data_IF_141112920723
#
_entry.id   IF_141112920723
#
_cell.length_a   1.000
_cell.length_b   1.000
_cell.length_c   1.000
_cell.angle_alpha   90.00
_cell.angle_beta   90.00
_cell.angle_gamma   90.00
#
_symmetry.space_group_name_H-M   'P 1'
#
loop_
_entity.id
_entity.type
_entity.pdbx_description
1 polymer ?
#
# COMPACT_ATOMS: atom_id res chain seq x y z
N UNK A 1 -16.10 7.30 -0.17
CA UNK A 1 -16.25 7.61 -1.30
C UNK A 1 -15.89 7.31 -2.48
N UNK A 2 -16.76 6.46 -3.29
CA UNK A 2 -16.05 5.47 -4.54
C UNK A 2 -16.97 6.48 -6.16
N UNK A 3 -16.42 6.48 -6.98
CA UNK A 3 -16.39 7.10 -8.35
C UNK A 3 -16.12 8.82 -8.13
N UNK A 4 -16.12 9.03 -9.73
CA UNK A 4 -15.52 10.43 -9.55
C UNK A 4 -17.12 10.94 -10.38
N UNK A 5 -17.11 12.45 -9.68
CA UNK A 5 -18.70 12.74 -10.50
C UNK A 5 -19.13 13.83 -9.72
N UNK A 6 -20.25 14.37 -9.94
CA UNK A 6 -21.33 16.01 -9.30
C UNK A 6 -21.79 15.66 -7.66
N UNK A 7 -22.37 14.34 -7.50
CA UNK A 7 -22.87 13.83 -6.79
C UNK A 7 -21.62 12.17 -5.70
N UNK A 8 -20.25 12.36 -6.49
CA UNK A 8 -19.41 11.66 -5.85
C UNK A 8 -18.17 12.04 -5.43
N UNK A 9 -16.83 11.75 -5.88
CA UNK A 9 -15.70 12.43 -5.73
C UNK A 9 -15.67 13.52 -6.63
N UNK A 10 -15.33 14.79 -6.02
CA UNK A 10 -15.24 15.75 -7.15
C UNK A 10 -14.18 16.82 -6.44
N UNK A 11 -13.57 17.87 -6.62
CA UNK A 11 -12.78 18.67 -5.72
C UNK A 11 -13.60 19.28 -4.32
N UNK A 12 -14.78 19.43 -4.35
CA UNK A 12 -15.57 20.05 -3.28
C UNK A 12 -16.17 18.85 -2.27
N UNK A 13 -15.92 17.56 -2.80
CA UNK A 13 -15.96 16.87 -1.51
C UNK A 13 -14.57 16.13 -0.90
N UNK A 14 -13.99 16.46 -2.07
CA UNK A 14 -12.84 16.08 -1.68
C UNK A 14 -11.89 17.33 -0.14
N UNK A 15 -12.35 18.76 -0.80
CA UNK A 15 -12.34 19.69 0.14
C UNK A 15 -12.94 19.33 1.74
N UNK A 16 -14.04 19.12 1.38
CA UNK A 16 -15.04 18.94 2.34
C UNK A 16 -14.48 17.92 3.56
N UNK A 17 -14.07 16.68 3.09
CA UNK A 17 -13.55 15.82 3.92
C UNK A 17 -12.32 16.02 4.16
N UNK A 18 -11.78 16.73 3.52
CA UNK A 18 -10.35 17.17 4.41
C UNK A 18 -10.60 18.14 5.07
N UNK A 19 -11.19 19.26 4.91
CA UNK A 19 -11.96 20.18 6.49
C UNK A 19 -12.12 19.65 7.53
N UNK A 20 -13.08 18.03 7.54
CA UNK A 20 -13.44 17.75 8.68
C UNK A 20 -11.97 16.57 9.13
N UNK A 21 -11.12 16.01 8.49
CA UNK A 21 -10.32 15.89 8.93
C UNK A 21 -9.22 16.89 9.57
N UNK A 22 -8.99 18.11 8.94
CA UNK A 22 -8.17 19.29 9.27
C UNK A 22 -9.05 19.82 11.11
N UNK A 23 -9.93 19.57 11.10
CA UNK A 23 -11.01 19.94 12.12
C UNK A 23 -10.48 18.65 13.00
N UNK A 24 -10.11 17.43 12.96
CA UNK A 24 -9.75 16.66 13.97
C UNK A 24 -8.66 16.34 13.95
N UNK A 25 -7.37 16.80 13.14
CA UNK A 25 -6.04 16.61 13.30
C UNK A 25 -5.98 17.84 14.54
N UNK A 26 -6.29 19.26 13.81
CA UNK A 26 -6.04 20.10 15.14
C UNK A 26 -6.27 20.23 16.37
N UNK A 27 -7.27 19.02 16.79
CA UNK A 27 -7.66 18.84 17.83
C UNK A 27 -6.55 18.03 19.05
N UNK A 28 -5.49 17.77 18.59
CA UNK A 28 -4.57 16.74 18.70
C UNK A 28 -3.11 17.74 19.13
N UNK A 29 -2.32 17.95 20.45
CA UNK A 29 -1.50 18.81 20.02
C UNK A 29 -0.03 17.89 19.30
N UNK A 30 0.73 19.54 18.71
CA UNK A 30 1.25 19.01 17.51
C UNK A 30 0.71 18.67 16.01
N UNK A 31 -0.68 18.33 16.18
CA UNK A 31 -1.23 17.85 14.86
C UNK A 31 -1.16 18.67 13.41
N UNK A 32 -0.97 20.03 13.10
CA UNK A 32 -0.36 21.21 12.58
C UNK A 32 0.82 21.18 12.23
N UNK A 33 1.71 20.57 13.25
CA UNK A 33 3.02 21.09 12.60
C UNK A 33 3.73 19.29 12.51
N UNK A 34 3.17 18.26 12.96
CA UNK A 34 2.98 17.18 12.60
C UNK A 34 2.72 17.14 10.46
N UNK A 35 1.68 17.10 10.89
CA UNK A 35 1.22 17.43 9.51
C UNK A 35 0.61 16.26 8.88
N UNK A 36 0.13 15.97 7.61
CA UNK A 36 -0.37 14.95 7.17
C UNK A 36 0.67 14.47 5.53
N UNK A 37 0.89 13.00 5.31
CA UNK A 37 1.29 12.46 4.07
C UNK A 37 0.37 12.30 3.54
N UNK A 38 0.63 12.45 1.73
CA UNK A 38 -0.51 12.21 0.85
C UNK A 38 0.08 11.43 -0.10
N UNK A 39 -0.21 10.31 -0.66
CA UNK A 39 0.09 9.74 -1.86
C UNK A 39 -1.39 9.37 -2.63
N UNK A 40 -1.36 8.68 -4.06
CA UNK A 40 -2.14 8.75 -4.79
C UNK A 40 -1.91 7.85 -5.84
N UNK A 41 -2.77 7.31 -6.43
CA UNK A 41 -2.71 6.30 -7.68
C UNK A 41 -2.61 6.83 -8.82
N UNK A 42 -2.28 5.95 -10.02
CA UNK A 42 -2.66 6.45 -11.20
C UNK A 42 -4.04 6.41 -12.18
N UNK A 43 -5.37 6.62 -10.73
CA UNK A 43 -6.57 6.78 -11.28
C UNK A 43 -6.87 8.25 -12.03
N UNK A 44 -7.84 8.22 -12.79
CA UNK A 44 -8.56 9.70 -12.91
C UNK A 44 -8.86 10.72 -12.36
N UNK A 45 -8.11 12.01 -11.88
CA UNK A 45 -8.01 12.79 -11.35
C UNK A 45 -7.64 12.33 -9.16
N UNK A 46 -6.75 11.52 -9.58
CA UNK A 46 -5.99 10.91 -8.18
C UNK A 46 -5.45 12.24 -7.97
N UNK A 47 -4.23 12.74 -8.54
CA UNK A 47 -3.27 13.92 -8.21
C UNK A 47 -4.35 14.84 -7.91
N UNK A 48 -4.93 15.52 -8.79
CA UNK A 48 -6.01 17.08 -9.06
C UNK A 48 -6.48 16.51 -7.38
N UNK A 49 -6.86 15.18 -6.92
CA UNK A 49 -7.68 15.32 -5.82
C UNK A 49 -6.56 15.32 -4.40
N UNK A 50 -5.51 14.90 -5.00
CA UNK A 50 -4.45 14.77 -3.82
C UNK A 50 -3.97 15.94 -3.33
N UNK A 51 -3.85 17.11 -4.95
CA UNK A 51 -4.06 18.55 -4.67
C UNK A 51 -4.52 19.12 -4.16
N UNK A 52 -5.74 18.90 -4.03
CA UNK A 52 -7.06 19.30 -3.42
C UNK A 52 -6.70 19.42 -1.91
N UNK A 53 -6.57 18.05 -1.33
CA UNK A 53 -6.50 17.63 -0.06
C UNK A 53 -5.29 17.86 0.52
N UNK A 54 -4.41 18.66 -0.33
CA UNK A 54 -2.66 19.61 0.36
C UNK A 54 -3.04 20.78 0.33
N UNK A 55 -3.84 21.28 -0.45
CA UNK A 55 -4.11 22.68 -0.43
C UNK A 55 -4.98 22.83 0.34
N UNK A 56 -5.78 21.96 0.79
CA UNK A 56 -7.11 22.33 2.32
C UNK A 56 -6.50 22.22 3.32
N UNK A 57 -5.53 20.94 3.67
CA UNK A 57 -4.56 21.37 4.75
C UNK A 57 -3.74 22.26 5.44
N UNK A 58 -3.03 22.79 3.82
CA UNK A 58 -2.23 24.06 4.05
C UNK A 58 -2.82 25.60 4.65
N UNK A 59 -4.53 25.53 4.10
CA UNK A 59 -5.30 26.66 4.08
C UNK A 59 -5.62 26.41 5.49
N UNK A 60 -5.59 25.54 6.44
CA UNK A 60 -6.21 25.11 7.93
C UNK A 60 -4.84 24.99 9.13
N UNK A 61 -3.62 25.64 8.32
CA UNK A 61 -2.16 25.87 8.67
C UNK A 61 -1.41 24.32 9.09
N UNK A 62 -2.00 23.37 8.58
CA UNK A 62 -1.85 22.17 8.96
C UNK A 62 -0.53 21.76 7.71
N UNK A 63 0.63 20.83 8.14
CA UNK A 63 1.81 20.80 7.24
C UNK A 63 1.18 19.66 5.91
N UNK A 64 1.17 19.71 4.92
CA UNK A 64 1.31 19.02 3.99
C UNK A 64 2.52 17.99 2.98
N UNK A 65 2.87 16.86 3.32
CA UNK A 65 3.58 16.09 2.46
C UNK A 65 3.17 15.34 1.52
N UNK A 66 3.30 15.86 0.18
CA UNK A 66 2.55 15.51 -0.58
C UNK A 66 3.56 15.05 -1.83
N UNK A 67 3.60 13.68 -2.80
CA UNK A 67 4.78 12.85 -3.85
C UNK A 67 4.14 13.75 -4.64
N UNK A 68 5.04 14.05 -5.21
CA UNK A 68 5.37 14.84 -6.76
C UNK A 68 4.95 13.77 -7.94
N UNK A 69 4.86 12.56 -7.83
CA UNK A 69 4.40 11.11 -8.88
C UNK A 69 3.52 10.33 -7.67
N UNK A 70 2.98 9.77 -8.24
CA UNK A 70 2.21 8.67 -7.67
C UNK A 70 3.07 7.60 -7.16
N UNK A 71 2.87 6.88 -6.04
CA UNK A 71 3.49 6.09 -5.10
C UNK A 71 2.37 4.89 -4.70
N UNK A 72 2.92 3.72 -4.37
CA UNK A 72 2.53 2.59 -3.71
C UNK A 72 2.09 2.97 -2.03
N UNK A 73 0.25 2.85 -1.99
CA UNK A 73 0.05 2.78 -0.54
C UNK A 73 0.92 1.97 1.13
N UNK A 74 1.65 1.45 0.14
CA UNK A 74 2.57 0.59 1.55
C UNK A 74 3.62 1.70 1.79
N UNK A 75 4.25 2.60 0.80
CA UNK A 75 4.55 3.69 0.74
C UNK A 75 5.07 4.55 1.74
N UNK A 76 3.10 4.94 1.63
CA UNK A 76 2.21 6.05 2.30
C UNK A 76 2.33 5.91 3.69
N UNK A 77 2.37 4.44 4.02
CA UNK A 77 2.34 4.39 5.65
C UNK A 77 3.24 4.13 6.13
N UNK A 78 4.90 3.78 5.46
CA UNK A 78 5.57 4.07 5.79
C UNK A 78 6.17 5.44 5.91
N UNK A 79 5.98 6.38 4.71
CA UNK A 79 6.46 7.68 4.83
C UNK A 79 5.05 8.80 6.48
N UNK A 80 4.20 7.85 6.76
CA UNK A 80 3.64 8.97 7.88
C UNK A 80 4.30 8.46 9.02
N UNK A 81 4.43 7.26 9.08
CA UNK A 81 5.25 7.01 10.50
C UNK A 81 7.57 7.57 10.19
N UNK A 82 7.83 7.57 9.07
CA UNK A 82 9.57 8.19 8.87
C UNK A 82 9.50 9.65 9.34
N UNK A 83 8.01 10.42 8.61
CA UNK A 83 8.14 11.58 9.17
C UNK A 83 7.06 12.12 10.22
N UNK A 84 7.22 11.02 10.99
CA UNK A 84 5.76 11.36 12.32
C UNK A 84 5.00 12.20 12.12
N UNK A 85 4.32 12.34 11.02
CA UNK A 85 2.69 12.20 10.47
C UNK A 85 1.73 12.36 11.64
N UNK A 86 0.78 12.89 11.63
CA UNK A 86 -0.63 12.18 12.69
C UNK A 86 -1.81 11.67 12.03
N UNK A 87 -1.50 12.29 10.51
CA UNK A 87 -2.16 11.33 9.83
C UNK A 87 -1.91 10.84 8.09
N UNK A 88 -2.34 10.70 7.19
CA UNK A 88 -1.96 10.12 6.05
C UNK A 88 -3.14 10.12 4.73
N UNK A 89 -3.50 10.54 3.55
CA UNK A 89 -4.29 10.72 3.18
C UNK A 89 -3.94 9.55 1.74
N UNK A 90 -4.40 8.82 1.17
CA UNK A 90 -4.08 7.97 -0.17
C UNK A 90 -5.29 8.18 -1.13
N UNK A 91 -4.80 8.82 -2.18
CA UNK A 91 -6.59 8.70 -3.67
C UNK A 91 -6.47 7.69 -4.16
N UNK A 92 -7.29 6.75 -4.13
CA UNK A 92 -7.13 5.45 -4.59
C UNK A 92 -8.77 4.95 -4.25
N UNK A 93 -8.25 3.41 -5.21
CA UNK A 93 -9.58 2.73 -5.50
C UNK A 93 -9.46 1.68 -5.00
N UNK A 94 -7.99 0.74 -5.22
CA UNK A 94 -7.19 -0.25 -5.18
C UNK A 94 -7.75 -0.77 -6.74
N UNK A 95 -7.74 -2.33 -6.64
CA UNK A 95 -8.60 -3.22 -7.91
C UNK A 95 -9.62 -2.63 -8.40
N UNK A 96 -10.73 -1.34 -8.14
CA UNK A 96 -12.01 -1.45 -8.68
C UNK A 96 -11.73 -1.05 -9.91
N UNK A 97 -12.86 -0.91 -11.05
CA UNK A 97 -12.91 -0.33 -12.17
C UNK A 97 -12.20 0.39 -12.52
N UNK A 98 -12.34 1.49 -13.63
CA UNK A 98 -12.04 2.43 -14.10
C UNK A 98 -12.81 3.66 -13.78
N UNK A 99 -13.95 3.72 -13.58
CA UNK A 99 -14.58 4.60 -13.17
C UNK A 99 -15.02 5.17 -11.36
N UNK A 100 -14.30 4.13 -10.83
CA UNK A 100 -14.11 4.00 -9.33
C UNK A 100 -12.82 5.29 -8.82
N UNK A 101 -12.81 5.57 -8.03
CA UNK A 101 -11.89 6.52 -7.32
C UNK A 101 -12.44 6.33 -5.66
N UNK A 102 -11.34 7.06 -4.56
CA UNK A 102 -11.66 7.22 -2.97
C UNK A 102 -10.53 7.63 -2.23
N UNK A 103 -10.79 8.18 -1.38
CA UNK A 103 -10.06 9.04 -0.31
C UNK A 103 -10.07 7.95 1.15
N UNK A 104 -9.18 7.66 1.50
CA UNK A 104 -8.64 6.91 2.45
C UNK A 104 -7.66 7.03 3.36
N UNK A 105 -8.44 7.57 4.31
CA UNK A 105 -7.60 8.11 6.20
C UNK A 105 -6.73 6.98 6.60
N UNK A 106 -5.60 6.93 6.71
CA UNK A 106 -3.96 6.69 7.35
C UNK A 106 -3.85 7.48 8.72
N UNK A 107 -3.40 6.62 9.56
CA UNK A 107 -3.41 7.12 11.26
C UNK A 107 -1.92 7.42 11.54
N UNK A 108 -1.24 7.82 12.51
CA UNK A 108 0.09 8.07 12.81
C UNK A 108 0.67 6.90 12.69
N UNK A 109 0.40 5.96 13.10
CA UNK A 109 0.61 4.20 13.53
C UNK A 109 0.97 4.08 11.54
N UNK A 110 0.95 4.31 10.82
CA UNK A 110 0.83 4.25 9.91
C UNK A 110 -0.58 2.88 8.70
N UNK A 111 -1.32 2.56 9.83
CA UNK A 111 -2.63 1.55 9.73
C UNK A 111 -3.44 3.20 8.43
N UNK A 112 -4.29 2.21 8.52
CA UNK A 112 -5.77 2.77 8.46
C UNK A 112 -6.78 2.74 8.97
N UNK A 113 -7.35 4.30 8.84
CA UNK A 113 -7.95 4.88 10.35
C UNK A 113 -9.33 3.57 10.33
N UNK A 114 -8.62 3.60 12.29
CA UNK A 114 -9.65 2.33 12.89
C UNK A 114 -10.99 2.81 12.87
N UNK A 115 -12.41 1.82 13.50
CA UNK A 115 -13.69 2.46 13.71
C UNK A 115 -13.98 3.86 14.02
N UNK A 116 -13.43 4.06 15.49
CA UNK A 116 -13.32 5.17 16.25
C UNK A 116 -12.43 6.64 15.47
N UNK A 117 -11.59 6.42 15.12
CA UNK A 117 -11.31 7.20 14.52
C UNK A 117 -11.98 7.49 13.25
N UNK A 118 -12.53 7.21 12.43
CA UNK A 118 -13.43 6.84 11.22
C UNK A 118 -14.48 7.73 11.48
N UNK A 119 -15.21 7.09 12.68
CA UNK A 119 -16.35 7.73 13.29
C UNK A 119 -16.39 9.48 13.55
N UNK A 120 -15.18 9.50 14.61
CA UNK A 120 -14.93 10.88 14.62
C UNK A 120 -14.55 11.72 13.49
N UNK A 121 -13.90 11.55 12.59
CA UNK A 121 -13.61 12.49 11.52
C UNK A 121 -14.76 12.56 10.72
N UNK A 122 -15.35 11.28 10.72
CA UNK A 122 -17.05 11.53 9.62
C UNK A 122 -17.52 12.87 10.65
N UNK A 123 -18.18 12.88 12.00
CA UNK A 123 -18.56 13.88 12.90
C UNK A 123 -18.22 14.97 12.40
N UNK A 124 -16.71 15.38 12.29
CA UNK A 124 -16.60 16.48 12.01
C UNK A 124 -16.64 17.06 10.15
N UNK A 125 -16.44 15.78 9.28
CA UNK A 125 -16.97 16.15 8.16
C UNK A 125 -18.92 16.39 7.97
N UNK A 126 -19.11 15.94 8.43
CA UNK A 126 -20.60 16.53 8.49
C UNK A 126 -21.21 18.02 9.49
N UNK A 127 -20.36 18.00 10.21
CA UNK A 127 -20.56 19.79 10.52
C UNK A 127 -19.69 20.92 9.21
N UNK A 128 -18.99 20.38 8.12
CA UNK A 128 -18.34 21.30 7.09
C UNK A 128 -19.50 21.51 6.32
N UNK A 129 -19.82 22.93 5.91
CA UNK A 129 -20.53 22.99 4.43
C UNK A 129 -19.64 22.77 3.97
N UNK A 130 -20.27 22.23 2.24
CA UNK A 130 -20.12 22.13 0.93
C UNK A 130 -19.01 23.13 -0.05
N UNK A 131 -19.40 23.88 0.15
CA UNK A 131 -18.48 25.87 0.01
C UNK A 131 -18.19 26.38 0.40
N UNK A 132 -17.77 26.05 1.56
CA UNK A 132 -17.30 26.89 2.50
C UNK A 132 -15.55 26.46 2.92
N UNK A 133 -14.89 26.96 3.23
CA UNK A 133 -13.14 27.06 3.64
C UNK A 133 -12.60 27.54 3.09
N UNK A 134 -11.18 27.96 3.67
CA UNK A 134 -10.37 28.63 2.71
C UNK A 134 -9.83 27.94 1.85
N UNK A 135 -9.43 28.58 0.39
CA UNK A 135 -8.91 28.41 -0.26
C UNK A 135 -6.98 28.82 -0.21
N UNK A 136 -6.04 28.10 -1.02
CA UNK A 136 -5.21 28.12 -1.08
C UNK A 136 -4.33 27.62 -2.55
N UNK A 137 -3.40 28.38 -2.87
CA UNK A 137 -2.81 28.33 -4.32
C UNK A 137 -1.54 27.27 -3.85
N UNK A 138 -0.88 27.12 -4.73
CA UNK A 138 0.40 26.33 -4.21
C UNK A 138 1.07 26.62 -4.39
N UNK A 139 1.54 28.22 -4.90
CA UNK A 139 2.24 29.42 -4.51
C UNK A 139 2.27 29.73 -3.20
N UNK A 140 1.07 30.14 -2.60
CA UNK A 140 1.05 30.20 -1.62
C UNK A 140 1.21 29.40 -0.49
N UNK A 141 1.17 27.63 -0.62
CA UNK A 141 1.21 27.12 0.19
C UNK A 141 2.86 27.10 0.68
N UNK A 142 3.24 26.85 -0.70
CA UNK A 142 5.16 26.59 -0.75
C UNK A 142 6.09 27.89 0.19
N UNK A 143 5.42 29.08 -0.09
CA UNK A 143 6.04 30.39 0.01
C UNK A 143 5.58 30.33 1.91
N UNK A 144 4.23 29.66 2.50
CA UNK A 144 4.12 29.55 3.72
C UNK A 144 5.11 28.47 4.49
N UNK A 145 5.97 28.05 3.78
CA UNK A 145 6.29 26.27 4.52
C UNK A 145 5.38 24.98 4.60
N UNK A 146 4.52 25.31 4.58
CA UNK A 146 3.03 24.07 4.61
C UNK A 146 2.76 22.81 3.57
N UNK A 147 3.74 23.57 2.46
CA UNK A 147 3.89 22.66 1.34
C UNK A 147 5.10 21.66 1.00
N UNK A 148 5.19 21.09 1.39
CA UNK A 148 6.62 19.68 0.72
C UNK A 148 6.26 18.84 0.39
N UNK A 149 7.22 18.74 -1.32
CA UNK A 149 6.81 17.78 -2.09
C UNK A 149 8.33 16.95 -1.63
N UNK A 150 7.66 15.84 -1.89
CA UNK A 150 8.37 14.36 -1.46
C UNK A 150 8.55 13.67 -3.19
N UNK A 151 9.46 13.20 -3.11
CA UNK A 151 10.47 13.19 -4.56
C UNK A 151 11.18 11.10 -4.09
N UNK A 152 11.45 10.46 -5.15
CA UNK A 152 12.62 9.28 -5.24
C UNK A 152 13.09 9.85 -4.22
N UNK A 153 14.13 11.11 -4.04
CA UNK A 153 15.14 10.78 -3.02
C UNK A 153 14.86 10.80 -1.73
N UNK A 154 13.99 10.93 -1.18
CA UNK A 154 12.73 10.29 0.15
C UNK A 154 12.98 8.73 0.24
N UNK A 155 12.34 8.17 -0.97
CA UNK A 155 11.78 6.69 -0.79
C UNK A 155 13.47 5.67 -0.49
N UNK A 156 14.34 6.12 -0.46
CA UNK A 156 15.52 5.90 -0.28
C UNK A 156 15.74 4.74 0.99
N UNK A 157 14.94 5.35 2.27
CA UNK A 157 14.63 4.18 3.48
C UNK A 157 14.12 3.31 3.22
N UNK A 158 12.96 3.80 2.64
CA UNK A 158 11.67 2.69 2.42
C UNK A 158 12.27 1.45 2.05
N UNK A 159 12.80 1.53 0.60
CA UNK A 159 13.80 0.11 0.30
C UNK A 159 14.91 -0.01 1.20
N UNK A 160 15.82 0.51 1.71
CA UNK A 160 16.84 -0.12 2.57
C UNK A 160 16.08 -0.98 3.55
N UNK A 161 14.97 0.05 4.46
CA UNK A 161 14.06 -1.17 5.33
C UNK A 161 13.66 -2.31 4.75
N UNK A 162 12.76 -2.50 3.16
CA UNK A 162 12.28 -3.64 2.97
C UNK A 162 13.15 -4.07 2.63
N UNK A 163 14.15 -4.19 2.10
CA UNK A 163 15.38 -5.09 1.74
C UNK A 163 15.76 -5.95 3.32
N UNK A 164 15.79 -5.18 4.46
CA UNK A 164 16.45 -5.86 5.57
C UNK A 164 15.78 -6.93 6.25
N UNK A 165 14.14 -7.04 5.78
CA UNK A 165 13.31 -7.91 5.80
C UNK A 165 13.11 -9.07 5.12
N UNK A 166 14.05 -9.24 4.52
CA UNK A 166 14.30 -10.65 3.86
C UNK A 166 14.91 -11.77 4.50
N UNK A 167 14.26 -13.13 4.26
CA UNK A 167 14.77 -14.32 4.82
C UNK A 167 16.33 -14.45 4.75
N UNK A 168 16.31 -14.46 3.69
CA UNK A 168 16.99 -15.08 2.88
C UNK A 168 18.03 -14.54 1.54
N UNK A 169 18.87 -13.14 2.17
CA UNK A 169 19.26 -12.57 1.19
C UNK A 169 20.61 -13.33 0.39
N UNK A 170 21.30 -14.13 1.06
CA UNK A 170 22.73 -15.30 0.34
C UNK A 170 22.24 -15.60 -0.53
N UNK A 171 20.79 -16.33 -0.87
CA UNK A 171 19.87 -17.09 -1.84
C UNK A 171 19.77 -16.30 -2.96
N UNK A 172 19.29 -14.26 -2.52
CA UNK A 172 18.75 -13.76 -4.06
C UNK A 172 19.87 -13.47 -4.13
N UNK A 173 21.33 -12.81 -3.71
CA UNK A 173 22.53 -13.04 -3.94
C UNK A 173 23.07 -13.74 -5.18
N UNK A 174 22.64 -15.28 -4.53
CA UNK A 174 23.15 -15.94 -5.38
C UNK A 174 22.82 -16.83 -7.02
N UNK A 175 21.26 -16.55 -6.48
CA UNK A 175 20.19 -16.89 -7.58
C UNK A 175 19.56 -16.32 -8.46
N UNK A 176 19.91 -14.94 -7.93
CA UNK A 176 18.38 -13.67 -8.29
C UNK A 176 18.79 -13.43 -9.53
N UNK A 177 19.68 -13.28 -10.35
CA UNK A 177 20.24 -13.43 -11.59
C UNK A 177 19.44 -14.31 -12.31
N UNK A 178 19.73 -15.89 -12.20
CA UNK A 178 19.06 -16.85 -12.73
C UNK A 178 17.32 -17.32 -12.96
N UNK A 179 16.75 -16.35 -11.72
CA UNK A 179 15.48 -16.23 -11.82
C UNK A 179 15.15 -15.83 -13.06
N UNK A 180 13.79 -15.59 -13.57
CA UNK A 180 13.37 -15.12 -15.17
C UNK A 180 12.03 -14.49 -14.88
N UNK A 181 11.63 -13.51 -14.35
CA UNK A 181 10.61 -13.42 -13.70
C UNK A 181 9.68 -12.12 -14.58
N UNK A 182 8.60 -12.14 -15.13
CA UNK A 182 7.69 -10.97 -15.87
C UNK A 182 7.01 -10.68 -14.55
N UNK A 183 7.01 -9.26 -14.34
CA UNK A 183 6.15 -8.24 -13.46
C UNK A 183 5.34 -7.56 -14.20
N UNK A 184 4.31 -7.32 -13.95
CA UNK A 184 3.15 -5.91 -14.57
C UNK A 184 2.59 -5.30 -13.55
N UNK A 185 2.60 -4.22 -13.61
CA UNK A 185 1.73 -3.08 -12.73
C UNK A 185 0.91 -2.90 -12.58
N UNK A 186 0.32 -3.44 -13.96
CA UNK A 186 -1.42 -3.22 -14.17
C UNK A 186 -1.71 -1.89 -13.96
N UNK A 187 -0.94 -1.17 -14.84
CA UNK A 187 -1.25 0.18 -14.68
C UNK A 187 -0.78 1.24 -14.07
N UNK A 188 -0.50 0.53 -12.83
CA UNK A 188 -0.76 1.18 -11.32
C UNK A 188 0.95 1.96 -11.10
N UNK A 189 0.64 2.29 -9.85
CA UNK A 189 2.02 2.75 -8.71
C UNK A 189 3.04 2.33 -8.66
N UNK A 190 3.21 0.87 -8.52
CA UNK A 190 4.28 0.01 -8.42
C UNK A 190 5.27 -0.16 -9.62
N UNK A 191 5.30 0.27 -10.88
CA UNK A 191 5.79 0.18 -11.56
C UNK A 191 7.37 0.39 -11.48
N UNK A 192 7.65 1.68 -11.21
CA UNK A 192 8.70 2.10 -10.63
C UNK A 192 9.34 1.64 -9.51
N UNK A 193 8.61 1.67 -8.56
CA UNK A 193 9.22 1.18 -6.90
C UNK A 193 9.78 -0.55 -6.93
N UNK A 194 8.35 -1.34 -7.67
CA UNK A 194 8.92 -2.70 -7.84
C UNK A 194 9.86 -3.00 -8.40
N UNK A 195 10.57 -2.09 -9.72
CA UNK A 195 11.45 -2.75 -10.37
C UNK A 195 12.70 -2.38 -9.78
N UNK A 196 12.62 -1.22 -8.92
CA UNK A 196 13.82 -0.48 -8.53
C UNK A 196 14.22 -1.88 -7.21
N UNK A 197 12.77 -1.84 -6.29
CA UNK A 197 13.66 -2.87 -4.89
C UNK A 197 13.98 -4.52 -6.03
N UNK A 198 13.57 -4.87 -6.65
CA UNK A 198 13.62 -5.88 -7.12
C UNK A 198 15.42 -5.90 -7.48
N UNK A 199 15.71 -5.00 -8.74
CA UNK A 199 17.39 -4.91 -9.05
C UNK A 199 18.00 -4.57 -7.95
N UNK A 200 17.68 -3.92 -6.36
CA UNK A 200 17.93 -3.94 -5.33
C UNK A 200 18.48 -5.21 -4.71
N UNK A 201 17.30 -5.79 -4.48
CA UNK A 201 17.44 -7.37 -4.21
C UNK A 201 18.41 -8.16 -5.34
N UNK A 202 18.53 -7.45 -6.16
CA UNK A 202 19.57 -9.07 -7.03
C UNK A 202 18.86 -9.80 -7.56
N UNK A 203 17.49 -9.42 -8.15
CA UNK A 203 16.91 -10.10 -9.08
C UNK A 203 16.90 -9.58 -10.08
N UNK A 204 17.56 -9.73 -11.21
CA UNK A 204 17.52 -8.55 -12.38
C UNK A 204 17.48 -9.21 -14.08
N UNK A 205 16.77 -10.75 -13.75
CA UNK A 205 16.39 -10.84 -14.76
C UNK A 205 14.75 -10.58 -14.85
N UNK A 206 14.22 -9.36 -15.30
CA UNK A 206 12.65 -9.42 -14.78
C UNK A 206 12.39 -8.42 -16.22
N UNK A 207 11.41 -9.32 -16.63
CA UNK A 207 10.48 -8.85 -18.18
C UNK A 207 9.43 -8.27 -17.90
N UNK A 208 9.23 -6.78 -18.37
CA UNK A 208 7.65 -6.02 -18.12
C UNK A 208 6.88 -5.81 -19.52
N UNK A 209 5.96 -6.22 -18.77
CA UNK A 209 4.53 -6.05 -19.86
C UNK A 209 4.72 -4.76 -20.24
N UNK A 210 4.76 -4.20 -21.23
CA UNK A 210 4.87 -2.89 -21.66
C UNK A 210 3.42 -2.08 -22.17
N UNK A 211 2.82 -2.93 -22.48
CA UNK A 211 1.57 -2.20 -22.64
C UNK A 211 1.05 -1.80 -20.98
N UNK A 212 1.25 -2.46 -20.38
CA UNK A 212 0.77 -2.13 -18.75
C UNK A 212 1.74 -1.27 -17.81
N UNK A 213 2.86 -1.02 -18.42
CA UNK A 213 3.70 -0.43 -17.69
C UNK A 213 3.52 1.06 -17.07
N UNK A 214 3.09 1.82 -18.05
CA UNK A 214 2.93 3.31 -17.82
C UNK A 214 1.24 3.08 -17.23
N UNK A 215 0.96 4.27 -16.07
CA UNK A 215 0.20 4.39 -15.40
C UNK A 215 -1.24 5.04 -16.47
N UNK A 216 -2.02 4.33 -16.15
CA UNK A 216 -2.96 5.06 -16.76
C UNK A 216 -4.61 4.63 -16.24
N UNK A 217 -5.38 5.52 -15.86
CA UNK A 217 -6.62 5.36 -15.10
C UNK A 217 -7.73 5.15 -15.62
N UNK A 218 -7.67 4.43 -17.25
CA UNK A 218 -8.53 3.55 -17.68
C UNK A 218 -8.19 2.00 -18.03
N UNK A 219 -6.92 1.82 -17.23
CA UNK A 219 -6.52 0.87 -17.37
C UNK A 219 -7.40 -0.42 -18.71
N UNK A 220 -6.54 0.24 -19.71
CA UNK A 220 -7.34 -0.30 -21.13
C UNK A 220 -7.01 -1.83 -21.64
N UNK A 221 -6.30 -2.30 -21.08
CA UNK A 221 -5.64 -3.65 -20.94
C UNK A 221 -6.43 -5.07 -20.10
N UNK A 222 -7.41 -4.26 -19.23
CA UNK A 222 -8.18 -4.92 -18.19
C UNK A 222 -9.34 -4.54 -17.83
N UNK A 223 -10.27 -5.36 -17.92
CA UNK A 223 -11.49 -4.97 -16.95
C UNK A 223 -11.70 -4.58 -15.64
N UNK A 224 -10.67 -4.89 -15.07
CA UNK A 224 -10.29 -4.38 -13.83
C UNK A 224 -8.76 -5.13 -13.13
N UNK A 225 -8.02 -4.06 -12.77
CA UNK A 225 -6.84 -4.17 -12.25
C UNK A 225 -6.46 -5.03 -10.95
N UNK A 226 -7.08 -6.30 -11.31
CA UNK A 226 -7.30 -6.83 -9.63
C UNK A 226 -6.29 -7.97 -9.82
N UNK A 227 -5.18 -7.92 -9.51
CA UNK A 227 -4.37 -8.90 -9.47
C UNK A 227 -4.43 -10.32 -8.71
N UNK A 228 -5.57 -10.94 -8.35
CA UNK A 228 -6.24 -12.07 -7.71
C UNK A 228 -7.02 -12.89 -9.48
N UNK A 229 -7.53 -12.02 -10.29
CA UNK A 229 -8.16 -12.61 -11.44
C UNK A 229 -7.17 -12.75 -12.46
N UNK A 230 -7.61 -14.22 -13.23
CA UNK A 230 -6.67 -14.75 -14.16
C UNK A 230 -6.31 -13.72 -15.44
N UNK A 231 -7.43 -13.41 -15.78
CA UNK A 231 -7.34 -12.95 -16.58
C UNK A 231 -7.12 -11.67 -16.81
N UNK A 232 -6.47 -10.84 -15.58
CA UNK A 232 -5.41 -9.82 -15.74
C UNK A 232 -3.87 -9.98 -16.20
N UNK A 233 -3.76 -11.89 -15.90
CA UNK A 233 -2.49 -12.04 -16.46
C UNK A 233 -2.18 -12.62 -17.66
N UNK A 234 -3.18 -11.92 -18.96
CA UNK A 234 -3.34 -12.83 -19.95
C UNK A 234 -2.28 -12.09 -20.43
N UNK A 235 -1.82 -10.97 -20.81
CA UNK A 235 -0.50 -10.15 -21.93
C UNK A 235 0.93 -10.49 -20.71
N UNK A 236 0.92 -11.05 -19.44
CA UNK A 236 2.25 -11.62 -18.84
C UNK A 236 2.12 -12.18 -18.98
N UNK A 237 1.46 -13.88 -19.07
CA UNK A 237 1.59 -15.12 -19.70
C UNK A 237 2.30 -15.29 -21.31
N UNK A 238 1.58 -14.55 -22.03
CA UNK A 238 2.18 -14.41 -22.86
C UNK A 238 3.46 -13.78 -23.53
N UNK A 239 4.00 -12.89 -22.18
CA UNK A 239 5.51 -12.41 -22.46
C UNK A 239 5.95 -13.61 -21.54
N UNK A 240 5.92 -13.96 -20.72
CA UNK A 240 6.20 -14.95 -19.83
C UNK A 240 6.63 -16.30 -20.84
N UNK A 241 5.80 -16.63 -22.00
CA UNK A 241 5.79 -18.08 -22.36
C UNK A 241 6.92 -16.84 -23.86
N UNK A 242 7.47 -16.10 -24.39
CA UNK A 242 8.19 -15.63 -25.23
C UNK A 242 9.56 -15.79 -24.55
N UNK A 243 9.77 -14.82 -23.29
CA UNK A 243 11.02 -14.92 -22.49
C UNK A 243 10.85 -16.21 -21.65
N UNK A 244 10.64 -17.55 -21.74
CA UNK A 244 10.62 -18.48 -21.20
C UNK A 244 10.95 -18.26 -19.53
N UNK A 245 9.78 -17.30 -18.93
CA UNK A 245 10.11 -16.83 -17.84
C UNK A 245 9.85 -18.29 -16.71
N UNK A 246 9.92 -18.11 -15.37
CA UNK A 246 9.86 -18.97 -14.17
C UNK A 246 8.02 -18.92 -13.33
N UNK A 247 8.37 -17.10 -13.56
CA UNK A 247 7.26 -17.03 -12.76
C UNK A 247 6.63 -14.88 -13.25
N UNK A 248 5.49 -15.10 -12.90
CA UNK A 248 5.10 -13.82 -13.24
C UNK A 248 3.94 -13.20 -11.73
N UNK A 249 4.94 -11.57 -11.79
CA UNK A 249 4.51 -10.97 -10.46
C UNK A 249 3.40 -9.71 -11.10
N UNK A 250 1.92 -9.64 -10.58
CA UNK A 250 1.55 -8.50 -11.04
C UNK A 250 1.18 -7.71 -9.13
N UNK A 251 1.11 -6.06 -9.69
CA UNK A 251 0.73 -5.44 -8.57
C UNK A 251 -0.91 -4.89 -8.85
N UNK A 252 -1.58 -4.39 -7.93
CA UNK A 252 -2.85 -3.43 -8.38
C UNK A 252 -2.30 -1.92 -8.39
N UNK A 253 -3.31 -1.01 -8.80
CA UNK A 253 -2.95 0.20 -9.01
C UNK A 253 -2.30 0.92 -7.75
N UNK A 254 -2.79 0.65 -6.34
CA UNK A 254 -2.13 1.14 -5.15
C UNK A 254 -1.43 -0.03 -4.44
N UNK A 255 -1.19 -0.75 -5.66
CA UNK A 255 0.21 -2.09 -4.66
C UNK A 255 0.40 -1.95 -3.43
N UNK A 256 -0.79 -2.46 -2.93
CA UNK A 256 -1.51 -3.29 -1.91
C UNK A 256 -1.53 -4.67 -1.74
N UNK A 257 -1.73 -4.90 -3.07
CA UNK A 257 -1.78 -6.12 -3.49
C UNK A 257 -1.10 -6.90 -4.53
N UNK A 258 -0.66 -8.43 -4.19
CA UNK A 258 -0.04 -8.82 -5.02
C UNK A 258 -0.32 -10.16 -5.56
N UNK A 259 -0.40 -10.36 -6.97
CA UNK A 259 -0.59 -11.76 -7.87
C UNK A 259 0.74 -12.22 -7.69
N UNK A 260 0.76 -13.76 -7.81
CA UNK A 260 1.29 -14.97 -8.62
C UNK A 260 1.16 -15.82 -9.40
N UNK A 261 2.03 -15.91 -10.18
CA UNK A 261 1.53 -16.50 -11.50
C UNK A 261 2.83 -17.50 -11.45
N UNK A 262 2.70 -19.24 -11.13
CA UNK A 262 4.39 -20.07 -11.65
C UNK A 262 3.86 -21.28 -12.71
N UNK A 263 5.15 -21.37 -13.39
CA UNK A 263 4.91 -22.10 -14.19
C UNK A 263 5.11 -23.75 -14.02
N UNK A 264 4.22 -24.48 -14.14
CA UNK A 264 3.91 -26.01 -13.70
C UNK A 264 4.44 -26.73 -14.69
N UNK A 265 4.85 -27.73 -14.46
CA UNK A 265 5.79 -28.82 -14.58
C UNK A 265 5.21 -29.17 -16.47
N UNK A 266 3.96 -29.34 -16.82
CA UNK A 266 3.29 -29.08 -17.80
C UNK A 266 3.45 -28.03 -19.06
N UNK A 267 4.43 -27.26 -18.39
CA UNK A 267 4.57 -25.95 -18.70
C UNK A 267 3.83 -24.61 -18.90
N UNK A 268 2.19 -24.98 -18.82
CA UNK A 268 1.84 -23.91 -18.51
C UNK A 268 1.74 -22.90 -17.06
N UNK A 269 1.11 -21.95 -16.99
CA UNK A 269 0.99 -20.88 -15.69
C UNK A 269 -0.28 -21.02 -15.15
N UNK A 270 0.00 -21.23 -13.50
CA UNK A 270 -0.78 -21.29 -12.51
C UNK A 270 -1.06 -20.03 -11.79
N UNK A 271 -2.32 -18.93 -11.39
CA UNK A 271 -2.16 -18.30 -11.01
C UNK A 271 -2.75 -18.39 -9.77
N UNK A 272 -1.93 -18.31 -9.02
CA UNK A 272 -1.99 -18.47 -7.31
C UNK A 272 -2.88 -18.05 -6.57
N UNK A 273 -3.95 -18.37 -5.78
CA UNK A 273 -5.04 -17.58 -4.73
C UNK A 273 -4.39 -16.56 -3.55
N UNK A 274 -4.60 -15.52 -3.30
CA UNK A 274 -3.68 -14.96 -2.06
C UNK A 274 -3.92 -15.96 -1.07
N UNK A 275 -4.57 -17.12 -0.56
CA UNK A 275 -4.46 -17.95 0.86
C UNK A 275 -3.55 -18.92 -0.05
N UNK A 276 -3.13 -19.30 -1.14
CA UNK A 276 -1.65 -19.86 -1.03
C UNK A 276 -0.57 -19.23 -1.35
N UNK A 277 -0.44 -18.14 -1.38
CA UNK A 277 0.74 -17.09 -1.84
C UNK A 277 0.53 -17.09 0.05
N UNK A 278 0.08 -16.45 0.93
CA UNK A 278 0.47 -15.75 2.24
C UNK A 278 0.52 -17.25 3.18
N UNK A 279 -0.23 -18.75 2.80
CA UNK A 279 0.03 -19.80 3.19
C UNK A 279 1.83 -19.96 3.17
N UNK A 280 2.16 -20.01 1.71
CA UNK A 280 3.56 -20.14 1.10
C UNK A 280 4.59 -19.14 1.68
N UNK A 281 4.18 -17.98 1.71
CA UNK A 281 5.49 -16.50 2.61
C UNK A 281 5.15 -17.20 3.98
N UNK A 282 4.17 -17.48 4.61
CA UNK A 282 4.27 -17.47 5.96
C UNK A 282 5.26 -19.05 6.61
N UNK A 283 5.05 -20.07 5.53
CA UNK A 283 5.69 -21.43 5.67
C UNK A 283 7.27 -21.14 5.59
N UNK A 284 7.61 -20.10 4.11
CA UNK A 284 9.03 -19.45 4.03
C UNK A 284 9.61 -18.97 5.18
N UNK A 285 8.46 -17.56 5.61
CA UNK A 285 9.33 -16.86 6.87
C UNK A 285 9.83 -17.63 7.86
N UNK A 286 8.56 -18.37 8.27
CA UNK A 286 9.04 -19.27 9.76
C UNK A 286 9.82 -20.44 9.80
N UNK A 287 10.32 -21.05 8.33
CA UNK A 287 10.68 -21.98 7.89
C UNK A 287 12.41 -21.35 8.37
N UNK A 288 12.85 -20.05 7.42
CA UNK A 288 13.95 -19.37 7.59
C UNK A 288 14.67 -18.86 8.63
N UNK A 289 13.38 -18.24 9.67
CA UNK A 289 13.28 -18.18 11.41
C UNK A 289 13.78 -18.76 12.07
N UNK A 290 13.31 -20.23 11.52
CA UNK A 290 13.72 -21.53 13.07
C UNK A 290 15.29 -21.94 12.66
N UNK A 291 15.76 -21.83 11.05
CA UNK A 291 16.78 -22.28 10.35
C UNK A 291 17.76 -21.31 11.38
N UNK A 292 17.49 -19.85 11.76
CA UNK A 292 18.45 -19.32 12.45
C UNK A 292 17.99 -18.77 13.90
N UNK A 293 17.36 -19.64 14.40
CA UNK A 293 16.79 -19.64 15.76
C UNK A 293 16.39 -18.66 16.31
N UNK A 294 15.79 -17.68 15.21
CA UNK A 294 15.12 -16.33 15.36
C UNK A 294 13.61 -15.90 15.71
N UNK A 295 12.48 -17.22 15.49
CA UNK A 295 11.42 -16.98 16.49
C UNK A 295 11.44 -16.55 17.31
N UNK A 296 11.11 -15.59 17.59
CA UNK A 296 10.69 -14.87 18.81
C UNK A 296 9.78 -16.01 19.85
N UNK A 297 10.48 -15.84 21.49
CA UNK A 297 9.33 -16.96 22.14
C UNK A 297 7.98 -16.35 22.18
N UNK A 298 7.40 -15.49 22.42
CA UNK A 298 6.13 -14.67 22.57
C UNK A 298 5.83 -14.50 20.97
N UNK A 299 6.30 -14.47 19.79
CA UNK A 299 5.97 -14.50 18.64
C UNK A 299 4.84 -14.78 17.90
N UNK A 300 3.96 -13.89 16.99
CA UNK A 300 2.91 -14.29 16.77
C UNK A 300 2.16 -14.04 14.94
N UNK A 301 1.63 -14.58 14.81
CA UNK A 301 1.63 -14.45 13.47
C UNK A 301 0.01 -14.03 13.07
N UNK A 302 -0.49 -12.49 12.87
CA UNK A 302 -2.17 -12.43 12.72
C UNK A 302 -2.64 -12.82 11.19
N UNK A 303 -3.89 -13.25 10.79
CA UNK A 303 -4.21 -13.34 9.98
C UNK A 303 -6.03 -12.95 9.93
N UNK A 304 -6.78 -12.52 9.04
CA UNK A 304 -8.70 -12.26 8.93
C UNK A 304 -9.53 -13.35 8.88
N UNK A 305 -10.33 -13.73 9.46
CA UNK A 305 -10.99 -14.70 9.65
C UNK A 305 -11.59 -15.50 8.40
N UNK A 306 -11.45 -14.92 7.51
CA UNK A 306 -11.80 -15.38 5.93
C UNK A 306 -10.26 -16.00 5.34
N UNK A 307 -9.30 -15.87 5.71
CA UNK A 307 -8.07 -16.16 5.35
C UNK A 307 -8.14 -17.81 5.99
N UNK A 308 -7.03 -18.54 5.08
CA UNK A 308 -7.68 -20.61 5.15
C UNK A 308 -6.99 -20.72 6.57
N UNK A 309 -7.61 -21.74 6.84
CA UNK A 309 -7.16 -22.53 7.70
C UNK A 309 -5.69 -23.02 7.86
N UNK A 310 -5.54 -23.59 6.88
CA UNK A 310 -3.78 -23.56 6.53
C UNK A 310 -2.81 -23.01 7.05
N UNK A 311 -2.61 -21.73 7.65
CA UNK A 311 -2.10 -20.73 8.26
C UNK A 311 -2.03 -21.71 9.86
N UNK A 312 -3.64 -21.42 10.53
CA UNK A 312 -3.47 -22.50 11.88
C UNK A 312 -2.27 -23.38 11.86
N UNK A 313 -2.41 -24.52 11.20
CA UNK A 313 -1.62 -25.62 10.68
C UNK A 313 0.14 -25.61 10.76
N UNK A 314 0.39 -24.29 10.11
CA UNK A 314 1.69 -23.89 9.75
C UNK A 314 2.09 -23.24 11.18
N UNK A 315 1.47 -22.21 11.73
CA UNK A 315 1.83 -22.12 12.94
C UNK A 315 1.62 -22.34 14.31
N UNK A 316 0.89 -23.74 14.28
CA UNK A 316 0.94 -24.98 15.29
C UNK A 316 2.38 -25.75 14.85
N UNK A 317 2.52 -25.98 13.67
CA UNK A 317 3.64 -26.75 13.28
C UNK A 317 4.94 -26.35 14.15
N UNK A 318 5.08 -24.58 13.89
CA UNK A 318 6.75 -24.05 14.44
C UNK A 318 6.48 -23.42 15.48
N UNK A 319 5.20 -23.67 16.43
CA UNK A 319 4.73 -23.31 18.10
C UNK A 319 4.71 -21.85 18.19
N UNK A 320 4.21 -21.07 17.06
CA UNK A 320 4.40 -19.10 16.70
C UNK A 320 2.65 -19.71 17.17
N UNK A 321 1.68 -18.23 17.73
CA UNK A 321 0.99 -17.89 18.08
C UNK A 321 0.29 -17.71 16.80
N UNK A 322 -1.03 -17.99 17.06
CA UNK A 322 -2.07 -17.23 15.70
C UNK A 322 -3.15 -16.15 16.43
N UNK A 323 -3.14 -15.07 15.90
CA UNK A 323 -4.39 -14.33 16.42
C UNK A 323 -5.27 -13.95 15.07
N UNK A 324 -6.76 -13.60 15.24
CA UNK A 324 -7.65 -14.00 13.91
C UNK A 324 -8.10 -12.56 14.35
N UNK A 325 -8.33 -12.00 13.60
CA UNK A 325 -9.11 -10.34 13.20
C UNK A 325 -10.53 -10.58 12.50
N UNK A 326 -11.12 -9.54 12.73
CA UNK A 326 -12.15 -8.94 11.46
C UNK A 326 -11.51 -8.97 10.32
N UNK A 327 -12.16 -9.10 9.22
CA UNK A 327 -11.99 -8.81 7.76
C UNK A 327 -11.76 -7.07 7.45
N UNK A 328 -10.00 -6.88 6.90
CA UNK A 328 -10.14 -5.62 7.12
C UNK A 328 -8.28 -5.76 7.50
N UNK A 329 -6.92 -4.77 6.48
CA UNK A 329 -6.14 -4.95 7.25
C UNK A 329 -5.85 -3.80 8.72
N UNK A 330 -6.99 -2.64 8.51
CA UNK A 330 -6.68 -1.94 10.07
C UNK A 330 -6.90 -3.04 11.09
N UNK A 331 -7.29 -4.14 11.09
CA UNK A 331 -7.31 -4.68 12.38
C UNK A 331 -6.51 -5.29 12.63
N UNK A 332 -5.46 -5.63 11.50
CA UNK A 332 -4.14 -6.56 11.85
C UNK A 332 -3.24 -5.23 12.16
N UNK A 333 -3.32 -4.10 11.88
CA UNK A 333 -2.40 -2.60 11.63
C UNK A 333 -3.06 -2.34 13.37
N UNK A 334 -3.69 -2.54 14.10
CA UNK A 334 -3.85 -2.18 15.55
C UNK A 334 -3.21 -3.34 16.49
N UNK A 335 -2.87 -5.06 15.95
CA UNK A 335 -2.25 -5.80 16.52
C UNK A 335 -0.89 -5.62 16.22
N UNK A 336 -0.36 -5.02 15.17
CA UNK A 336 0.80 -4.52 14.85
C UNK A 336 1.62 -3.16 15.63
N UNK A 337 0.77 -2.33 16.25
CA UNK A 337 1.25 -1.19 16.65
C UNK A 337 0.79 -1.37 18.24
N UNK A 338 -0.20 -2.48 18.72
CA UNK A 338 -0.13 -3.18 20.20
C UNK A 338 0.96 -3.68 20.63
N UNK A 339 1.67 -4.60 19.05
CA UNK A 339 3.03 -5.05 19.66
C UNK A 339 4.32 -4.17 20.13
N UNK A 340 4.49 -2.99 19.47
CA UNK A 340 5.22 -2.39 19.79
C UNK A 340 4.91 -1.10 20.93
N UNK A 341 3.59 -0.96 21.32
CA UNK A 341 3.75 -0.01 22.35
C UNK A 341 2.66 -0.47 23.64
N UNK A 342 2.08 -1.87 23.57
CA UNK A 342 1.95 -2.68 24.76
C UNK A 342 2.86 -3.41 25.10
N UNK A 343 3.33 -3.42 26.75
CA UNK A 343 4.68 -4.75 27.62
C UNK A 343 3.54 -5.47 27.08
N UNK A 344 4.13 -6.81 27.16
CA UNK A 344 3.84 -8.05 27.13
C UNK A 344 3.00 -8.78 25.86
N UNK A 345 2.76 -7.78 25.12
CA UNK A 345 2.05 -7.90 23.69
C UNK A 345 2.24 -9.14 22.97
N UNK A 346 3.53 -9.11 22.79
CA UNK A 346 3.75 -10.14 21.92
C UNK A 346 4.67 -9.64 20.74
N UNK A 347 5.90 -10.16 20.14
CA UNK A 347 6.27 -9.90 18.62
C UNK A 347 5.13 -10.36 17.67
N UNK A 348 5.07 -9.25 16.81
CA UNK A 348 4.43 -9.81 15.46
C UNK A 348 5.28 -10.08 14.51
N UNK A 349 5.22 -11.48 14.10
CA UNK A 349 5.70 -11.93 12.68
C UNK A 349 5.64 -11.69 11.38
N UNK A 350 4.22 -12.07 11.07
CA UNK A 350 3.37 -11.77 9.60
C UNK A 350 2.22 -11.58 9.97
#
# INVERSE_FOLDING_TARGET
>A
ILGAGTNRMNAQVIKRATLGLSEYVLGFAGGAERGVAIAYDSRRMSREFALEAALTLCAKGIHAYIYDSLRPVPMLSYMVRRLKCIAGIVITASHNPPEYNGYKVYWQDGGQAGPKQAEAIYAEIKRQDYFSGPDMTIEQAEASGLLTWLSDADDADYYRDTLSVMQRPGLVKEQGDTLKMVYTPLHGSGNLPVQHILKLAGITNVSIVEQQREPNGDFPTVTAPNPEDPKAFTLAMELADKVNADAIVATDPDSDRMGLAVREKNGKFRVLTGNKIGSLLLYYILSAMKERGAIPVDGFVAKSIVSTRLADAICAHFGVKLRCTPTGFRFISELIEKSHTEQGFGTFIF
#
